data_IF_896981522922
#
_entry.id   IF_896981522922
#
_cell.length_a   1.000
_cell.length_b   1.000
_cell.length_c   1.000
_cell.angle_alpha   90.00
_cell.angle_beta   90.00
_cell.angle_gamma   90.00
#
_symmetry.space_group_name_H-M   'P 1'
#
loop_
_entity.id
_entity.type
_entity.pdbx_description
1 polymer ?
#
# COMPACT_ATOMS: atom_id res chain seq x y z
N UNK A 1 -2.91 19.43 19.23
CA UNK A 1 -3.14 19.17 20.73
C UNK A 1 -1.69 19.78 21.11
N UNK A 2 -1.79 20.85 22.40
CA UNK A 2 -0.53 21.30 22.72
C UNK A 2 0.81 20.78 22.83
N UNK A 3 2.32 20.81 22.38
CA UNK A 3 3.26 20.10 22.61
C UNK A 3 3.75 19.86 24.13
N UNK A 4 3.48 20.74 25.07
CA UNK A 4 3.98 20.55 26.55
C UNK A 4 2.62 20.11 27.16
N UNK A 5 1.34 19.53 26.37
CA UNK A 5 0.23 18.99 26.99
C UNK A 5 0.73 17.31 26.94
N UNK A 6 1.64 17.56 26.07
CA UNK A 6 1.86 16.18 25.65
C UNK A 6 3.48 15.86 26.55
N UNK A 7 4.23 16.16 26.69
CA UNK A 7 5.21 16.11 27.52
C UNK A 7 5.01 15.57 28.74
N UNK A 8 3.96 16.09 29.49
CA UNK A 8 3.39 15.45 30.84
C UNK A 8 2.86 14.21 30.84
N UNK A 9 2.66 13.56 29.79
CA UNK A 9 2.00 12.02 30.01
C UNK A 9 2.91 11.14 29.84
N UNK A 10 2.67 9.73 30.67
CA UNK A 10 3.63 8.95 30.54
C UNK A 10 3.10 8.18 29.46
N UNK A 11 4.04 7.21 28.65
CA UNK A 11 4.16 6.62 27.42
C UNK A 11 2.93 5.72 27.57
N UNK A 12 2.12 4.93 28.80
CA UNK A 12 1.42 4.09 28.33
C UNK A 12 -0.07 5.07 27.61
N UNK A 13 0.17 6.42 28.43
CA UNK A 13 -1.29 7.41 28.19
C UNK A 13 -0.65 8.15 26.18
N UNK A 14 0.58 8.28 26.24
CA UNK A 14 0.49 8.45 24.56
C UNK A 14 0.20 7.36 23.81
N UNK A 15 0.32 5.97 24.07
CA UNK A 15 0.17 5.12 23.21
C UNK A 15 -1.68 5.07 23.21
N UNK A 16 -2.32 5.33 24.31
CA UNK A 16 -3.82 5.09 24.31
C UNK A 16 -3.85 6.31 23.58
N UNK A 17 -3.59 7.80 23.60
CA UNK A 17 -4.48 8.59 22.91
C UNK A 17 -3.71 8.22 21.23
N UNK A 18 -2.69 7.22 20.69
CA UNK A 18 -2.49 7.19 19.77
C UNK A 18 -3.37 5.89 19.34
N UNK A 19 -3.72 4.98 19.98
CA UNK A 19 -4.72 3.80 19.85
C UNK A 19 -5.97 4.59 19.39
N UNK A 20 -6.23 5.95 20.44
CA UNK A 20 -7.87 6.29 20.67
C UNK A 20 -7.57 7.13 19.19
N UNK A 21 -7.14 7.83 18.83
CA UNK A 21 -7.03 8.47 17.29
C UNK A 21 -6.91 7.88 16.36
N UNK A 22 -6.48 6.70 16.15
CA UNK A 22 -6.56 5.80 14.72
C UNK A 22 -8.13 4.94 15.20
N UNK A 23 -8.32 4.90 16.38
CA UNK A 23 -9.97 4.24 16.02
C UNK A 23 -10.70 5.30 15.74
N UNK A 24 -10.71 6.81 16.25
CA UNK A 24 -10.96 7.74 15.72
C UNK A 24 -11.54 8.06 14.19
N UNK A 25 -10.23 7.86 13.83
CA UNK A 25 -10.07 8.11 12.03
C UNK A 25 -10.57 6.69 11.23
N UNK A 26 -10.30 5.78 12.00
CA UNK A 26 -11.36 4.11 11.20
C UNK A 26 -12.20 4.64 11.54
N UNK A 27 -12.91 4.65 12.69
CA UNK A 27 -14.47 5.39 12.64
C UNK A 27 -15.03 5.89 11.78
N UNK A 28 -14.45 6.96 12.04
CA UNK A 28 -15.17 8.16 11.12
C UNK A 28 -14.70 7.79 9.45
N UNK A 29 -14.22 6.97 8.85
CA UNK A 29 -14.02 6.49 7.72
C UNK A 29 -15.09 5.22 7.12
N UNK A 30 -15.18 4.47 7.94
CA UNK A 30 -16.47 3.51 8.39
C UNK A 30 -17.71 4.46 8.22
N UNK A 31 -18.01 5.56 9.42
CA UNK A 31 -19.22 6.04 9.37
C UNK A 31 -19.08 6.62 7.78
N UNK A 32 -18.59 7.17 7.36
CA UNK A 32 -19.08 8.25 5.96
C UNK A 32 -18.79 7.32 4.57
N UNK A 33 -18.96 5.76 4.77
CA UNK A 33 -19.54 4.95 3.30
C UNK A 33 -17.94 5.35 2.72
N UNK A 34 -17.27 6.00 3.50
CA UNK A 34 -16.04 6.12 2.31
C UNK A 34 -14.63 4.75 2.01
N UNK A 35 -15.01 4.01 2.87
CA UNK A 35 -13.68 2.82 2.64
C UNK A 35 -14.39 2.33 1.12
N UNK A 36 -15.89 1.63 1.06
CA UNK A 36 -15.77 0.95 -0.22
C UNK A 36 -15.79 1.49 -1.24
N UNK A 37 -16.41 3.38 -1.16
CA UNK A 37 -16.30 4.17 -2.37
C UNK A 37 -14.57 4.62 -2.79
N UNK A 38 -13.84 4.35 -1.70
CA UNK A 38 -12.51 4.93 -1.87
C UNK A 38 -11.95 3.60 -2.76
N UNK A 39 -12.23 2.69 -2.11
CA UNK A 39 -11.79 0.85 -3.15
C UNK A 39 -12.62 1.24 -4.36
N UNK A 40 -13.45 1.44 -4.40
CA UNK A 40 -13.78 1.43 -5.92
C UNK A 40 -13.36 2.23 -7.22
N UNK A 41 -13.27 3.43 -6.49
CA UNK A 41 -12.85 4.45 -7.14
C UNK A 41 -11.09 3.80 -7.45
N UNK A 42 -10.40 3.65 -6.70
CA UNK A 42 -9.40 3.10 -6.38
C UNK A 42 -8.72 2.11 -7.60
N UNK A 43 -9.65 1.11 -7.75
CA UNK A 43 -9.83 -0.04 -8.71
C UNK A 43 -9.74 0.98 -10.27
N UNK A 44 -10.58 1.75 -10.03
CA UNK A 44 -11.02 2.58 -11.07
C UNK A 44 -9.65 3.46 -12.16
N UNK A 45 -9.02 4.03 -10.99
CA UNK A 45 -7.64 4.86 -11.25
C UNK A 45 -5.89 4.14 -11.01
N UNK A 46 -6.53 3.37 -9.72
CA UNK A 46 -4.72 2.50 -9.38
C UNK A 46 -4.80 1.65 -10.48
N UNK A 47 -5.09 1.34 -11.48
CA UNK A 47 -4.55 -0.09 -12.34
C UNK A 47 -4.28 0.88 -13.96
N UNK A 48 -3.39 1.05 -14.58
CA UNK A 48 -3.54 1.70 -15.27
C UNK A 48 -3.74 0.77 -17.01
N UNK A 49 -4.09 0.92 -18.01
CA UNK A 49 -4.75 0.39 -19.02
C UNK A 49 -3.42 -0.45 -19.80
N UNK A 50 -2.51 0.22 -19.97
CA UNK A 50 -1.32 -0.74 -20.69
C UNK A 50 -0.86 -1.71 -20.05
N UNK A 51 -0.75 -1.79 -18.92
CA UNK A 51 0.31 -2.81 -18.41
C UNK A 51 -0.98 -3.48 -17.27
N UNK A 52 -1.26 -2.66 -16.46
CA UNK A 52 -2.15 -3.53 -15.05
C UNK A 52 -1.23 -3.48 -13.80
N UNK A 53 -0.65 -3.10 -13.72
CA UNK A 53 0.64 -3.59 -12.83
C UNK A 53 0.61 -2.27 -11.51
N UNK A 54 -0.21 -1.61 -11.53
CA UNK A 54 -0.48 -1.07 -10.31
C UNK A 54 0.44 0.32 -9.97
N UNK A 55 -0.69 1.30 -9.67
CA UNK A 55 0.39 2.82 -9.50
C UNK A 55 0.94 2.59 -8.13
N UNK A 56 1.43 3.66 -7.67
CA UNK A 56 2.44 3.59 -6.21
C UNK A 56 1.32 4.31 -5.38
N UNK A 57 1.47 4.02 -4.51
CA UNK A 57 0.61 4.32 -3.33
C UNK A 57 0.44 5.70 -3.05
N UNK A 58 -0.55 5.91 -2.66
CA UNK A 58 -1.37 7.61 -2.39
C UNK A 58 -2.42 7.62 -1.00
N UNK A 59 -1.98 8.88 -1.01
CA UNK A 59 -3.06 9.60 0.13
C UNK A 59 -4.32 9.68 -0.39
N UNK A 60 -5.46 9.48 0.10
CA UNK A 60 -6.74 8.98 -0.03
C UNK A 60 -7.63 9.79 1.15
N UNK A 61 -8.04 10.77 1.37
CA UNK A 61 -8.83 11.13 2.65
C UNK A 61 -7.66 11.17 3.86
N UNK A 62 -7.72 10.38 4.60
CA UNK A 62 -7.44 9.74 5.76
C UNK A 62 -6.55 8.50 5.63
N UNK A 63 -6.89 7.77 4.25
CA UNK A 63 -5.74 6.42 4.64
C UNK A 63 -4.85 6.72 3.51
N UNK A 64 -4.44 5.38 3.62
CA UNK A 64 -2.81 5.37 2.50
C UNK A 64 -3.89 4.25 1.75
N UNK A 65 -3.87 3.96 0.01
CA UNK A 65 -4.51 3.22 -1.09
C UNK A 65 -2.69 2.88 -1.19
N UNK A 66 -2.81 1.18 -1.39
CA UNK A 66 -1.63 0.44 -1.37
C UNK A 66 -2.57 -0.57 -2.84
N UNK A 67 -1.98 -0.01 -3.77
CA UNK A 67 -2.54 -1.15 -5.31
C UNK A 67 -1.40 -2.04 -5.22
N UNK A 68 -1.47 -3.61 -5.36
CA UNK A 68 -1.47 -4.67 -5.79
C UNK A 68 -1.60 -4.99 -6.95
N UNK A 69 -0.88 -5.57 -7.64
CA UNK A 69 -0.88 -6.58 -8.93
C UNK A 69 -0.09 -7.42 -9.46
N UNK A 70 -0.80 -8.51 -10.01
CA UNK A 70 0.13 -10.02 -10.56
C UNK A 70 -0.47 -9.84 -11.54
N UNK A 71 0.12 -9.98 -12.95
CA UNK A 71 -0.38 -10.23 -14.46
C UNK A 71 0.50 -11.24 -15.19
N UNK A 72 -0.07 -12.25 -14.97
CA UNK A 72 0.40 -13.01 -15.82
C UNK A 72 0.81 -13.17 -17.36
N UNK A 73 1.88 -13.05 -17.98
CA UNK A 73 2.23 -13.13 -19.33
C UNK A 73 2.27 -14.29 -20.32
N UNK A 74 2.71 -15.22 -19.44
CA UNK A 74 2.48 -17.37 -19.47
C UNK A 74 1.61 -17.54 -18.82
N UNK A 75 1.71 -19.31 -18.72
CA UNK A 75 1.62 -20.48 -17.51
C UNK A 75 2.73 -20.18 -16.73
N UNK A 76 3.93 -19.22 -16.86
CA UNK A 76 5.62 -19.46 -15.95
C UNK A 76 5.77 -18.52 -16.16
N UNK A 77 5.13 -17.24 -16.09
CA UNK A 77 5.68 -15.91 -16.15
C UNK A 77 4.52 -14.96 -15.99
N UNK A 78 4.84 -14.05 -15.08
CA UNK A 78 4.20 -12.83 -14.36
C UNK A 78 5.11 -11.45 -14.33
N UNK A 79 4.75 -10.64 -14.23
CA UNK A 79 5.00 -9.53 -13.34
C UNK A 79 3.57 -8.78 -12.14
N UNK A 80 4.60 -8.65 -11.15
CA UNK A 80 3.86 -8.73 -9.93
C UNK A 80 4.57 -7.54 -9.35
N UNK A 81 3.68 -6.49 -8.48
CA UNK A 81 4.26 -4.82 -7.68
C UNK A 81 3.17 -4.90 -6.81
N UNK A 82 4.04 -5.50 -5.50
CA UNK A 82 3.32 -5.14 -4.22
C UNK A 82 3.63 -4.22 -3.06
N UNK A 83 2.83 -3.90 -2.10
CA UNK A 83 3.25 -2.98 -1.15
C UNK A 83 3.59 -3.28 0.48
N UNK A 84 4.56 -3.50 0.62
CA UNK A 84 5.38 -3.35 1.74
C UNK A 84 4.99 -2.32 3.06
N UNK A 85 4.46 -2.37 4.25
CA UNK A 85 4.44 -1.47 5.22
C UNK A 85 5.49 -1.81 6.70
N UNK A 86 6.02 -1.19 7.07
CA UNK A 86 7.40 -1.12 7.83
C UNK A 86 6.95 -2.67 7.87
N UNK A 87 7.75 -3.49 6.96
CA UNK A 87 8.30 -4.50 6.86
C UNK A 87 7.42 -5.92 6.71
N UNK A 88 6.10 -5.46 6.97
CA UNK A 88 4.96 -6.50 5.90
C UNK A 88 4.45 -6.71 4.68
N UNK A 89 3.66 -7.06 4.18
CA UNK A 89 2.68 -6.83 3.15
C UNK A 89 1.81 -6.41 3.81
N UNK A 90 1.19 -5.01 3.22
CA UNK A 90 0.19 -4.29 3.46
C UNK A 90 -0.65 -4.87 3.63
N UNK A 91 -1.31 -6.15 3.04
CA UNK A 91 -2.35 -6.94 3.53
C UNK A 91 -2.19 -7.77 4.95
N UNK A 92 -0.94 -7.45 5.81
CA UNK A 92 -0.58 -8.23 6.76
C UNK A 92 -0.36 -7.30 7.76
N UNK A 93 -0.52 -6.09 7.44
CA UNK A 93 0.10 -4.73 8.27
C UNK A 93 -0.98 -4.87 9.93
N UNK A 94 -0.50 -4.65 10.67
CA UNK A 94 -1.55 -4.01 11.41
C UNK A 94 -2.29 -3.04 11.66
N UNK A 95 -1.56 -2.03 10.44
CA UNK A 95 -2.85 -1.00 10.31
C UNK A 95 -3.64 -1.11 9.10
N UNK A 96 -3.34 -2.13 8.97
CA UNK A 96 -4.64 -2.13 7.80
C UNK A 96 -5.99 -2.50 7.95
N UNK A 97 -6.69 -1.68 7.39
CA UNK A 97 -8.67 -1.05 7.76
C UNK A 97 -9.04 -2.37 6.42
N UNK A 98 -8.66 -2.54 4.97
CA UNK A 98 -9.18 -3.10 4.57
C UNK A 98 -8.52 -4.07 3.03
N UNK A 99 -8.70 -4.89 2.74
CA UNK A 99 -8.28 -5.47 1.58
C UNK A 99 -9.20 -6.46 0.86
N UNK A 100 -8.68 -5.71 -0.70
CA UNK A 100 -9.79 -6.16 -1.50
C UNK A 100 -9.27 -6.92 -2.51
N UNK A 101 -9.61 -7.89 -3.07
CA UNK A 101 -8.79 -8.63 -4.02
C UNK A 101 -10.27 -8.89 -5.49
N UNK A 102 -9.54 -8.21 -6.51
CA UNK A 102 -10.11 -8.02 -8.07
C UNK A 102 -9.58 -9.35 -8.94
N UNK A 103 -10.51 -11.00 -9.55
CA UNK A 103 -9.50 -11.34 -10.35
C UNK A 103 -10.48 -11.80 -11.82
N UNK A 104 -9.24 -11.21 -12.93
CA UNK A 104 -10.24 -11.43 -14.38
C UNK A 104 -9.79 -13.16 -14.62
N UNK A 105 -10.25 -14.12 -14.49
CA UNK A 105 -9.97 -15.58 -15.09
C UNK A 105 -10.59 -15.65 -16.89
N UNK A 106 -10.92 -14.66 -17.09
CA UNK A 106 -11.93 -14.50 -18.52
C UNK A 106 -11.11 -14.81 -19.80
N UNK A 107 -9.61 -13.49 -19.17
CA UNK A 107 -8.84 -13.49 -19.93
C UNK A 107 -7.62 -14.60 -20.48
N UNK A 108 -7.15 -14.57 -21.56
CA UNK A 108 -5.75 -16.17 -21.91
C UNK A 108 -4.85 -16.09 -20.79
N UNK A 109 -4.51 -14.59 -20.07
CA UNK A 109 -3.44 -15.00 -18.89
C UNK A 109 -4.78 -14.68 -17.75
N UNK A 110 -3.99 -14.74 -16.41
CA UNK A 110 -4.74 -14.24 -15.28
C UNK A 110 -4.64 -13.00 -14.72
N UNK A 111 -5.15 -12.54 -14.07
CA UNK A 111 -5.49 -11.15 -13.91
C UNK A 111 -5.55 -11.22 -12.51
N UNK A 112 -4.74 -10.52 -11.30
CA UNK A 112 -5.03 -10.24 -10.01
C UNK A 112 -4.89 -8.59 -9.56
N UNK A 113 -5.75 -8.24 -9.39
CA UNK A 113 -5.41 -6.44 -8.52
C UNK A 113 -6.01 -6.33 -7.03
N UNK A 114 -5.44 -5.40 -6.44
CA UNK A 114 -5.51 -5.76 -4.86
C UNK A 114 -5.80 -4.52 -4.32
N UNK A 115 -6.62 -3.96 -3.76
CA UNK A 115 -6.63 -2.31 -3.24
C UNK A 115 -6.44 -2.56 -1.92
N UNK A 116 -5.40 -2.56 -1.07
CA UNK A 116 -5.01 -2.35 0.26
C UNK A 116 -4.92 -0.80 1.24
N UNK A 117 -5.92 -0.75 1.85
CA UNK A 117 -6.12 0.20 3.02
C UNK A 117 -5.63 0.71 4.42
N UNK A 118 -4.61 1.39 4.21
CA UNK A 118 -3.83 1.39 5.51
C UNK A 118 -3.99 2.65 6.46
N UNK A 119 -4.30 2.49 7.51
CA UNK A 119 -4.26 3.41 8.60
C UNK A 119 -2.98 4.40 9.01
N UNK A 120 -2.98 5.80 8.01
CA UNK A 120 -1.45 5.97 8.40
C UNK A 120 -1.08 6.61 9.87
N UNK A 121 0.03 6.45 10.17
CA UNK A 121 0.80 7.13 11.18
C UNK A 121 2.51 7.80 10.75
N UNK A 122 2.67 8.93 11.91
CA UNK A 122 3.75 10.05 11.30
C UNK A 122 5.51 9.16 11.21
N UNK A 123 5.75 8.68 9.89
CA UNK A 123 7.11 8.03 9.47
C UNK A 123 6.38 6.40 9.57
N UNK A 124 5.69 6.01 9.07
CA UNK A 124 5.47 5.05 8.26
C UNK A 124 6.21 5.20 7.30
N UNK A 125 6.86 3.66 6.75
CA UNK A 125 7.44 3.55 5.68
C UNK A 125 6.62 2.54 4.73
N UNK A 126 6.59 3.02 3.83
CA UNK A 126 6.30 1.91 2.31
C UNK A 126 7.23 2.18 1.09
N UNK A 127 7.03 0.42 1.30
CA UNK A 127 8.32 0.10 0.02
C UNK A 127 7.22 -0.78 -1.06
N UNK A 128 7.55 -0.45 -2.45
CA UNK A 128 6.63 -0.84 -3.54
C UNK A 128 7.70 -1.44 -3.88
N UNK A 129 7.74 -2.89 -4.05
CA UNK A 129 7.82 -4.05 -4.54
C UNK A 129 7.52 -4.31 -6.06
N UNK A 130 8.24 -4.29 -7.15
CA UNK A 130 8.26 -4.94 -8.35
C UNK A 130 9.25 -5.83 -8.75
N UNK A 131 8.58 -6.67 -9.08
CA UNK A 131 8.89 -8.20 -9.32
C UNK A 131 8.56 -8.45 -10.43
N UNK A 132 9.14 -9.59 -10.89
CA UNK A 132 9.38 -10.75 -12.54
C UNK A 132 8.99 -11.90 -12.08
N UNK A 133 8.29 -13.08 -11.88
CA UNK A 133 8.39 -14.38 -12.00
C UNK A 133 8.82 -15.00 -13.59
N UNK A 134 9.67 -16.13 -13.17
CA UNK A 134 9.62 -16.78 -14.19
C UNK A 134 10.04 -18.68 -13.78
N UNK A 135 8.86 -19.27 -14.00
CA UNK A 135 9.82 -20.51 -13.41
C UNK A 135 9.56 -20.77 -11.79
N UNK A 136 8.39 -20.11 -11.62
CA UNK A 136 8.47 -20.38 -10.02
C UNK A 136 9.07 -19.34 -9.04
N UNK A 137 10.23 -18.80 -9.90
CA UNK A 137 10.98 -17.77 -9.52
C UNK A 137 10.71 -16.39 -8.98
N UNK A 138 10.79 -15.30 -8.60
CA UNK A 138 10.73 -14.00 -8.11
C UNK A 138 11.86 -13.33 -7.90
N UNK A 139 12.21 -13.05 -9.24
CA UNK A 139 13.33 -11.68 -9.42
C UNK A 139 13.03 -10.15 -9.27
N UNK A 140 13.28 -9.65 -8.34
CA UNK A 140 13.09 -8.30 -8.21
C UNK A 140 13.70 -7.30 -8.69
N UNK A 141 12.71 -6.66 -9.82
CA UNK A 141 12.97 -5.25 -10.92
C UNK A 141 13.66 -4.25 -10.41
N UNK A 142 12.80 -3.82 -8.98
CA UNK A 142 12.74 -2.54 -8.46
C UNK A 142 12.33 -2.15 -7.31
N UNK A 143 12.43 -1.50 -6.33
CA UNK A 143 11.49 -1.10 -5.17
C UNK A 143 12.13 0.70 -5.11
N UNK A 144 10.70 1.17 -4.89
CA UNK A 144 10.45 2.46 -4.86
C UNK A 144 9.68 2.69 -2.93
N UNK A 145 10.80 3.80 -2.18
CA UNK A 145 10.52 3.37 -0.78
C UNK A 145 10.32 4.99 -0.70
N UNK A 146 8.74 5.19 0.26
CA UNK A 146 7.98 6.26 0.54
C UNK A 146 8.09 6.43 2.25
N UNK A 147 8.07 7.72 2.45
CA UNK A 147 7.62 7.89 4.03
C UNK A 147 6.49 8.72 4.80
N UNK A 148 5.44 8.05 5.23
CA UNK A 148 4.31 8.88 5.30
C UNK A 148 4.67 10.01 6.18
N UNK A 149 4.56 11.69 6.31
CA UNK A 149 5.16 12.45 6.66
C UNK A 149 4.05 13.49 6.62
N UNK A 150 3.81 14.77 8.17
CA UNK A 150 2.71 15.52 7.83
C UNK A 150 1.45 15.23 6.60
N UNK A 151 0.70 13.92 6.57
CA UNK A 151 -0.20 13.77 6.16
C UNK A 151 -0.17 13.54 4.76
N UNK A 152 1.26 13.34 4.58
CA UNK A 152 1.25 13.60 2.51
C UNK A 152 2.96 12.05 2.98
N UNK A 153 2.66 11.23 1.31
CA UNK A 153 3.61 10.27 1.02
C UNK A 153 4.70 10.82 0.21
N UNK A 154 5.87 11.11 0.82
CA UNK A 154 7.26 11.31 0.29
C UNK A 154 7.87 10.62 -0.07
N UNK A 155 8.56 10.06 -1.39
CA UNK A 155 9.50 9.19 -2.47
C UNK A 155 10.59 9.82 -1.73
N UNK A 156 11.17 8.26 -0.77
CA UNK A 156 12.72 8.50 -0.32
C UNK A 156 13.35 8.07 -1.06
N UNK A 157 13.22 6.96 -1.86
CA UNK A 157 14.70 6.16 -2.27
C UNK A 157 13.89 5.49 -3.75
N UNK A 158 14.98 5.06 -4.70
CA UNK A 158 14.44 4.54 -5.75
C UNK A 158 15.83 3.45 -5.95
N UNK A 159 15.16 1.99 -5.54
CA UNK A 159 16.66 1.01 -6.06
C UNK A 159 16.10 0.49 -7.28
N UNK A 160 16.61 0.14 -8.55
CA UNK A 160 16.28 -0.58 -9.27
C UNK A 160 17.60 -1.64 -9.87
N UNK A 161 17.48 -3.22 -10.20
CA UNK A 161 18.10 -4.21 -10.22
C UNK A 161 18.96 -4.20 -11.41
N UNK A 162 19.61 -3.19 -12.25
CA UNK A 162 19.82 -2.92 -13.66
C UNK A 162 21.29 -3.41 -12.78
N UNK A 163 22.20 -4.56 -13.20
CA UNK A 163 23.36 -5.04 -13.69
C UNK A 163 24.15 -4.23 -14.76
N UNK A 164 24.96 -3.25 -14.57
CA UNK A 164 25.35 -2.73 -15.79
C UNK A 164 26.64 -2.91 -15.05
N UNK A 165 27.57 -3.66 -15.62
CA UNK A 165 28.86 -4.16 -16.15
C UNK A 165 28.90 -4.88 -18.10
N UNK A 166 28.73 -4.06 -18.95
CA UNK A 166 29.52 -4.56 -20.07
C UNK A 166 30.89 -4.59 -19.93
#
# INVERSE_FOLDING_TARGET
MDQEKLEKLSEQELFDIQNSISDIIKKRNLDNGDIEAITDKSFETGFPKFDGVGLNPWVEGSLIVCPGARIDKTQTKHICKFVVADDEWSWESQHMVSDVIRRDQSSKHFKQHSITLISPFEGLVLQVISQKSQQGKHLVDGIESFIFENGKLSKTMTKTSRSRDH
#
